data_IF_858775182740
#
_entry.id   IF_858775182740
#
_cell.length_a   1.000
_cell.length_b   1.000
_cell.length_c   1.000
_cell.angle_alpha   90.00
_cell.angle_beta   90.00
_cell.angle_gamma   90.00
#
_symmetry.space_group_name_H-M   'P 1'
#
loop_
_entity.id
_entity.type
_entity.pdbx_description
1 polymer ?
#
# COMPACT_ATOMS: atom_id res chain seq x y z
N UNK A 1 -28.74 13.90 -5.64
CA UNK A 1 -28.64 14.45 -6.93
C UNK A 1 -27.21 15.69 -7.08
N UNK A 2 -26.43 15.16 -6.19
CA UNK A 2 -24.76 15.21 -6.49
C UNK A 2 -23.91 14.21 -7.09
N UNK A 3 -24.47 13.16 -6.44
CA UNK A 3 -24.05 11.68 -6.81
C UNK A 3 -24.67 10.97 -8.82
N UNK A 4 -25.71 11.26 -8.54
CA UNK A 4 -26.66 11.84 -9.90
C UNK A 4 -25.77 12.36 -11.25
N UNK A 5 -25.61 13.67 -11.05
CA UNK A 5 -24.40 14.31 -11.88
C UNK A 5 -22.96 14.15 -11.78
N UNK A 6 -22.44 13.49 -11.06
CA UNK A 6 -21.25 13.16 -10.99
C UNK A 6 -21.11 11.50 -11.69
N UNK A 7 -22.28 11.13 -11.51
CA UNK A 7 -22.41 9.41 -12.17
C UNK A 7 -22.42 9.79 -13.86
N UNK A 8 -23.59 10.87 -13.94
CA UNK A 8 -23.56 10.91 -15.72
C UNK A 8 -22.01 11.61 -16.42
N UNK A 9 -21.58 12.55 -15.61
CA UNK A 9 -20.54 13.29 -16.20
C UNK A 9 -19.53 12.28 -16.32
N UNK A 10 -19.18 11.52 -14.93
CA UNK A 10 -17.99 10.64 -15.67
C UNK A 10 -18.48 9.32 -16.77
N UNK A 11 -19.71 9.15 -16.91
CA UNK A 11 -19.91 7.82 -17.88
C UNK A 11 -20.24 8.54 -19.41
N UNK A 12 -19.90 9.83 -19.08
CA UNK A 12 -19.65 10.68 -20.68
C UNK A 12 -18.34 10.34 -21.21
N UNK A 13 -17.84 10.24 -20.51
CA UNK A 13 -15.60 10.22 -20.23
C UNK A 13 -15.02 9.12 -20.02
N UNK A 14 -15.32 8.70 -18.98
CA UNK A 14 -14.20 7.15 -18.73
C UNK A 14 -14.77 6.18 -19.58
N UNK A 15 -16.21 5.60 -20.28
CA UNK A 15 -16.33 4.62 -21.01
C UNK A 15 -14.85 4.71 -22.31
N UNK A 16 -14.89 5.94 -22.50
CA UNK A 16 -14.15 6.16 -23.82
C UNK A 16 -12.09 5.55 -23.53
N UNK A 17 -12.17 6.59 -22.10
CA UNK A 17 -10.83 6.21 -21.88
C UNK A 17 -10.59 4.73 -21.44
N UNK A 18 -11.25 3.84 -20.83
CA UNK A 18 -11.19 1.91 -20.67
C UNK A 18 -10.96 1.59 -22.09
N UNK A 19 -11.99 2.16 -22.81
CA UNK A 19 -12.04 1.24 -24.55
C UNK A 19 -10.83 1.49 -25.47
N UNK A 20 -10.27 2.88 -25.18
CA UNK A 20 -9.02 2.92 -25.97
C UNK A 20 -7.88 2.17 -25.80
N UNK A 21 -7.91 1.29 -24.99
CA UNK A 21 -6.23 0.49 -24.40
C UNK A 21 -6.86 -0.55 -24.38
N UNK A 22 -6.18 -1.48 -23.88
CA UNK A 22 -6.34 -2.64 -23.64
C UNK A 22 -5.25 -2.95 -22.26
N UNK A 23 -4.57 -2.02 -21.63
CA UNK A 23 -4.31 -1.74 -20.47
C UNK A 23 -5.02 -1.97 -19.44
N UNK A 24 -4.53 -2.22 -18.22
CA UNK A 24 -5.52 -2.55 -17.35
C UNK A 24 -5.51 -1.42 -16.31
N UNK A 25 -7.14 -0.67 -16.33
CA UNK A 25 -7.43 0.31 -15.49
C UNK A 25 -7.13 0.56 -14.30
N UNK A 26 -6.12 1.31 -13.31
CA UNK A 26 -6.55 1.36 -12.19
C UNK A 26 -6.94 2.74 -11.68
N UNK A 27 -7.59 3.57 -10.99
CA UNK A 27 -8.25 4.58 -10.65
C UNK A 27 -7.43 5.00 -8.86
N UNK A 28 -7.35 6.19 -8.49
CA UNK A 28 -6.79 6.23 -7.35
C UNK A 28 -8.02 6.82 -6.60
N UNK A 29 -8.07 6.60 -5.55
CA UNK A 29 -9.98 6.73 -5.41
C UNK A 29 -9.80 7.37 -3.58
N UNK A 30 -8.67 7.52 -2.97
CA UNK A 30 -8.38 7.65 -1.78
C UNK A 30 -9.20 8.79 -1.03
N UNK A 31 -9.44 9.13 -0.09
CA UNK A 31 -10.10 10.81 0.89
C UNK A 31 -11.24 10.58 0.36
N UNK A 32 -11.98 11.88 0.50
CA UNK A 32 -13.15 12.08 0.52
C UNK A 32 -13.78 11.91 -0.81
N UNK A 33 -13.79 10.81 -1.51
CA UNK A 33 -14.51 10.63 -3.28
C UNK A 33 -16.05 10.66 -2.80
N UNK A 34 -16.89 11.01 -4.05
CA UNK A 34 -18.19 10.86 -3.81
C UNK A 34 -19.00 9.27 -4.03
N UNK A 35 -19.74 9.27 -3.73
CA UNK A 35 -20.96 7.68 -3.19
C UNK A 35 -20.83 7.07 -4.37
N UNK A 36 -21.04 7.88 -5.65
CA UNK A 36 -20.84 6.78 -7.06
C UNK A 36 -19.52 6.72 -7.50
N UNK A 37 -18.43 6.83 -6.69
CA UNK A 37 -17.15 6.59 -7.28
C UNK A 37 -17.21 5.22 -7.53
N UNK A 38 -17.46 4.57 -6.29
CA UNK A 38 -17.11 2.97 -6.47
C UNK A 38 -18.62 2.33 -7.76
N UNK A 39 -19.31 2.95 -7.77
CA UNK A 39 -20.08 2.11 -9.14
C UNK A 39 -19.64 2.55 -10.37
N UNK A 40 -19.16 3.86 -10.37
CA UNK A 40 -18.24 3.89 -12.05
C UNK A 40 -17.34 2.91 -12.37
N UNK A 41 -16.68 2.61 -11.29
CA UNK A 41 -15.55 1.94 -11.18
C UNK A 41 -15.60 0.66 -11.37
N UNK A 42 -16.85 -0.15 -10.92
CA UNK A 42 -17.28 -1.53 -10.73
C UNK A 42 -17.33 -1.57 -12.05
N UNK A 43 -19.01 -0.94 -13.05
CA UNK A 43 -19.54 -0.61 -13.98
C UNK A 43 -18.39 -0.59 -15.33
N UNK A 44 -17.52 0.12 -15.11
CA UNK A 44 -16.16 0.35 -15.86
C UNK A 44 -15.06 -0.79 -15.71
N UNK A 45 -15.31 -1.55 -14.30
CA UNK A 45 -13.92 -2.39 -14.69
C UNK A 45 -12.47 -1.91 -14.11
N UNK A 46 -12.80 -0.60 -13.83
CA UNK A 46 -11.41 0.17 -13.13
C UNK A 46 -11.06 -0.73 -11.59
N UNK A 47 -10.07 -1.13 -11.74
CA UNK A 47 -9.61 -1.58 -10.43
C UNK A 47 -9.13 -0.05 -9.07
N UNK A 48 -9.91 -0.21 -7.94
CA UNK A 48 -9.45 0.65 -7.05
C UNK A 48 -8.49 0.13 -6.23
N UNK A 49 -8.29 1.50 -5.68
CA UNK A 49 -6.62 1.30 -4.71
C UNK A 49 -6.85 1.35 -3.13
N UNK A 50 -6.54 0.40 -2.56
CA UNK A 50 -6.50 -0.09 -0.88
C UNK A 50 -5.38 0.11 -0.18
N UNK A 51 -5.43 0.79 0.69
CA UNK A 51 -4.49 0.80 1.99
C UNK A 51 -4.97 0.58 3.06
N UNK A 52 -4.57 0.25 3.71
CA UNK A 52 -4.82 -0.53 5.20
C UNK A 52 -4.91 0.74 6.06
N UNK A 53 -3.46 1.66 6.21
CA UNK A 53 -4.00 2.73 6.98
C UNK A 53 -4.59 3.87 6.62
N UNK A 54 -5.07 4.03 5.40
CA UNK A 54 -6.64 4.70 5.27
C UNK A 54 -7.70 4.07 4.96
N UNK A 55 -8.39 3.34 5.52
CA UNK A 55 -9.31 2.50 4.97
C UNK A 55 -10.68 3.91 4.73
N UNK A 56 -11.33 3.38 3.97
CA UNK A 56 -12.60 3.81 3.36
C UNK A 56 -13.61 3.79 3.58
N UNK A 57 -13.77 2.61 4.64
CA UNK A 57 -14.60 2.74 5.43
C UNK A 57 -14.32 3.30 6.97
N UNK A 58 -15.20 4.87 7.38
CA UNK A 58 -14.48 5.35 8.41
C UNK A 58 -14.88 4.76 9.50
N UNK A 59 -15.70 4.04 9.40
CA UNK A 59 -16.02 3.25 11.40
C UNK A 59 -14.48 2.20 11.28
N UNK A 60 -13.36 2.30 10.53
CA UNK A 60 -12.28 1.43 10.58
C UNK A 60 -11.59 2.19 11.11
N UNK A 61 -10.27 2.03 11.93
CA UNK A 61 -9.32 2.66 12.13
C UNK A 61 -8.04 2.33 11.37
N UNK A 62 -8.07 0.60 10.71
CA UNK A 62 -7.06 -0.07 10.15
C UNK A 62 -8.40 -0.45 8.90
N UNK A 63 -7.83 -0.47 7.39
CA UNK A 63 -8.48 -1.31 6.78
C UNK A 63 -8.39 -3.06 6.85
N UNK A 64 -9.34 -3.61 7.11
CA UNK A 64 -9.55 -5.06 6.84
C UNK A 64 -9.30 -6.00 5.33
N UNK A 65 -7.89 -6.40 5.04
CA UNK A 65 -7.56 -6.65 4.08
C UNK A 65 -8.22 -8.19 3.84
N UNK A 66 -9.09 -8.49 4.66
CA UNK A 66 -10.02 -9.66 3.84
C UNK A 66 -11.00 -9.30 3.07
N UNK A 67 -11.77 -7.99 3.60
CA UNK A 67 -12.61 -7.58 3.25
C UNK A 67 -12.20 -6.57 1.97
N UNK A 68 -11.50 -6.44 1.23
CA UNK A 68 -10.39 -5.66 -0.09
C UNK A 68 -11.57 -6.34 -1.03
N UNK A 69 -11.68 -5.57 -2.27
CA UNK A 69 -12.66 -5.95 -3.25
C UNK A 69 -11.50 -6.80 -4.19
N UNK A 70 -11.47 -7.85 -4.86
CA UNK A 70 -10.85 -8.50 -5.91
C UNK A 70 -10.53 -7.46 -7.06
N UNK A 71 -11.54 -6.59 -7.53
CA UNK A 71 -11.16 -5.82 -8.43
C UNK A 71 -10.44 -4.48 -7.58
N UNK A 72 -9.31 -4.46 -7.29
CA UNK A 72 -8.43 -3.36 -6.63
C UNK A 72 -6.70 -3.75 -6.37
N UNK A 73 -5.89 -2.68 -6.56
CA UNK A 73 -4.64 -2.85 -6.16
C UNK A 73 -4.74 -2.59 -4.39
N UNK A 74 -3.89 -3.42 -4.21
CA UNK A 74 -3.57 -3.36 -2.51
C UNK A 74 -2.20 -2.78 -2.87
N UNK A 75 -1.48 -1.90 -1.63
CA UNK A 75 -0.26 -1.25 -1.35
C UNK A 75 0.17 -1.01 -0.01
N UNK A 76 1.16 -1.47 0.66
CA UNK A 76 1.49 -0.91 1.91
C UNK A 76 1.62 0.81 2.37
N UNK A 77 2.45 1.21 1.32
CA UNK A 77 2.52 2.25 1.06
C UNK A 77 2.53 3.24 -0.38
N UNK A 78 1.82 4.70 -0.48
CA UNK A 78 2.28 5.34 -1.33
C UNK A 78 3.01 6.20 -1.57
N UNK A 79 3.48 7.22 -2.76
CA UNK A 79 4.88 8.31 -2.90
C UNK A 79 4.53 9.41 -1.35
N UNK A 80 3.46 9.30 -1.50
CA UNK A 80 2.64 10.72 -0.62
C UNK A 80 2.42 10.19 1.02
N UNK A 81 2.30 9.01 1.22
CA UNK A 81 3.02 8.95 2.88
C UNK A 81 4.26 8.18 3.24
N UNK A 82 4.07 8.59 4.49
CA UNK A 82 5.41 7.47 4.93
C UNK A 82 5.37 5.92 4.12
N UNK A 83 6.82 5.99 4.24
CA UNK A 83 6.57 4.21 4.07
C UNK A 83 6.68 3.34 5.50
N UNK A 84 6.27 2.00 5.66
CA UNK A 84 5.80 1.43 6.44
C UNK A 84 6.69 1.92 8.47
N UNK A 85 8.08 1.62 7.71
CA UNK A 85 9.12 2.02 8.83
C UNK A 85 8.76 3.44 9.30
N UNK A 86 8.65 4.58 8.61
CA UNK A 86 8.52 6.22 9.09
C UNK A 86 7.42 6.14 9.43
N UNK A 87 6.38 4.89 9.13
CA UNK A 87 4.78 5.58 9.89
C UNK A 87 4.99 4.88 11.33
N UNK A 88 5.37 4.01 11.04
CA UNK A 88 5.49 3.04 12.66
C UNK A 88 6.21 3.77 13.93
N UNK A 89 6.95 4.91 12.99
CA UNK A 89 7.83 5.90 14.42
C UNK A 89 7.16 7.31 14.09
N UNK A 90 6.19 7.58 13.20
CA UNK A 90 5.33 8.68 13.74
C UNK A 90 4.42 8.81 14.40
N UNK A 91 3.76 7.80 15.08
CA UNK A 91 2.73 7.99 16.10
C UNK A 91 2.55 6.89 17.17
N UNK A 92 3.64 6.86 17.91
CA UNK A 92 3.73 5.85 18.73
C UNK A 92 2.08 5.17 19.46
N UNK A 93 1.36 5.60 19.24
CA UNK A 93 -0.15 5.37 20.09
C UNK A 93 -1.09 5.05 18.81
N UNK A 94 -0.80 5.43 18.00
CA UNK A 94 -1.44 4.95 16.62
C UNK A 94 -0.63 3.09 16.61
N UNK A 95 0.65 3.06 16.72
CA UNK A 95 1.28 1.78 16.06
C UNK A 95 1.17 1.07 17.07
N UNK A 96 1.06 1.38 18.55
CA UNK A 96 0.16 0.48 19.58
C UNK A 96 -1.04 0.00 19.28
N UNK A 97 -1.62 0.58 18.86
CA UNK A 97 -3.12 -0.02 18.63
C UNK A 97 -3.12 -0.86 17.11
N UNK A 98 -2.69 -0.50 16.30
CA UNK A 98 -2.30 -1.50 15.02
C UNK A 98 -1.61 -2.47 16.01
N UNK A 99 -0.25 -2.36 16.25
CA UNK A 99 0.10 -3.46 17.17
C UNK A 99 -0.88 -4.49 17.47
N UNK A 100 -1.42 -4.07 18.48
CA UNK A 100 -2.64 -4.76 18.98
C UNK A 100 -3.83 -5.48 18.02
N UNK A 101 -4.44 -4.93 17.39
CA UNK A 101 -5.59 -5.06 16.66
C UNK A 101 -5.21 -5.93 15.40
N UNK A 102 -3.97 -5.40 14.51
CA UNK A 102 -3.70 -5.97 13.56
C UNK A 102 -2.75 -7.05 13.44
N UNK A 103 -1.61 -7.14 14.15
CA UNK A 103 -0.57 -8.02 13.98
C UNK A 103 -1.12 -8.55 15.46
N UNK A 104 -2.02 -8.57 16.19
CA UNK A 104 -2.52 -9.40 17.74
C UNK A 104 -1.71 -9.38 18.64
N UNK A 105 -0.23 -8.78 18.96
CA UNK A 105 0.57 -9.10 19.95
C UNK A 105 0.59 -7.75 20.99
N UNK A 106 0.90 -8.23 22.13
CA UNK A 106 0.74 -7.61 23.29
C UNK A 106 2.21 -7.27 23.97
N UNK A 107 1.92 -6.46 24.76
CA UNK A 107 3.16 -5.82 25.36
C UNK A 107 4.04 -4.49 25.22
N UNK A 108 4.96 -4.07 25.51
CA UNK A 108 6.31 -3.40 24.67
C UNK A 108 6.19 -3.02 23.83
N UNK A 109 5.79 -2.04 23.27
CA UNK A 109 5.81 -1.77 21.23
C UNK A 109 6.92 -1.53 20.94
N UNK A 110 8.12 -2.12 20.04
CA UNK A 110 9.30 -1.52 19.56
C UNK A 110 9.13 -0.12 18.92
N UNK A 111 9.59 0.32 19.45
CA UNK A 111 10.24 1.94 19.00
C UNK A 111 10.47 1.73 17.57
N UNK A 112 11.24 1.10 16.67
CA UNK A 112 11.36 0.96 15.30
C UNK A 112 10.63 -0.46 14.77
N UNK A 113 10.18 -0.12 13.70
CA UNK A 113 9.60 -1.31 13.27
C UNK A 113 10.48 -2.47 12.52
N UNK A 114 9.90 -3.77 13.83
CA UNK A 114 11.16 -5.14 13.48
C UNK A 114 11.19 -5.63 12.44
N UNK A 115 12.21 -6.16 11.47
CA UNK A 115 12.09 -7.15 10.81
C UNK A 115 10.68 -7.93 10.63
N UNK A 116 10.42 -8.60 11.72
CA UNK A 116 9.73 -10.21 11.75
C UNK A 116 7.67 -9.03 11.99
N UNK A 117 7.43 -8.23 12.48
CA UNK A 117 6.61 -7.40 12.02
C UNK A 117 6.65 -6.93 10.68
N UNK A 118 6.98 -6.09 10.31
CA UNK A 118 7.14 -6.24 8.28
C UNK A 118 6.99 -7.12 7.42
N UNK A 119 7.45 -8.22 7.86
CA UNK A 119 7.78 -9.45 7.37
C UNK A 119 6.15 -10.14 7.24
N UNK A 120 5.07 -9.81 8.66
CA UNK A 120 4.07 -10.46 8.76
C UNK A 120 2.82 -9.55 8.21
N UNK A 121 3.61 -7.71 7.95
CA UNK A 121 2.73 -6.70 7.14
C UNK A 121 2.69 -7.20 6.17
N UNK A 122 3.94 -7.37 5.02
CA UNK A 122 3.80 -7.76 3.94
C UNK A 122 3.10 -9.13 3.52
N UNK A 123 3.30 -10.00 4.27
CA UNK A 123 2.61 -11.70 4.12
C UNK A 123 0.67 -11.12 4.29
N UNK A 124 0.25 -10.38 5.04
CA UNK A 124 -1.18 -9.86 5.41
C UNK A 124 -1.32 -9.23 3.92
N UNK A 125 -0.60 -8.88 3.20
CA UNK A 125 -1.03 -7.84 1.86
C UNK A 125 -1.02 -8.58 0.53
N UNK A 126 0.03 -9.99 0.79
CA UNK A 126 0.18 -10.60 -0.04
C UNK A 126 -1.19 -11.74 -0.03
N UNK A 127 -1.59 -11.75 0.65
CA UNK A 127 -2.54 -12.78 1.37
C UNK A 127 -4.03 -12.12 0.58
N UNK A 128 -4.06 -10.76 0.44
CA UNK A 128 -5.47 -10.10 0.77
C UNK A 128 -5.85 -10.39 -0.85
N UNK A 129 -7.40 -10.78 -1.26
CA UNK A 129 -7.96 -10.99 -2.41
C UNK A 129 -7.95 -10.01 -3.33
N UNK A 130 -7.09 -8.56 -3.28
CA UNK A 130 -7.19 -7.73 -4.50
C UNK A 130 -6.32 -8.66 -5.16
N UNK A 131 -6.79 -7.47 -6.87
CA UNK A 131 -6.34 -8.39 -7.88
C UNK A 131 -4.52 -8.49 -8.08
N UNK A 132 -4.49 -7.19 -7.85
CA UNK A 132 -2.43 -7.11 -8.02
C UNK A 132 -2.52 -6.20 -6.47
N UNK A 133 -1.03 -7.04 -5.94
CA UNK A 133 -0.33 -5.94 -4.85
C UNK A 133 0.57 -5.92 -5.19
N UNK A 134 0.77 -4.44 -5.25
CA UNK A 134 1.89 -3.35 -5.52
C UNK A 134 2.34 -2.79 -4.54
N UNK A 135 4.12 -2.90 -3.95
CA UNK A 135 4.53 -2.79 -2.64
C UNK A 135 5.90 -1.74 -3.17
N UNK A 136 5.95 -0.70 -2.53
CA UNK A 136 7.04 -0.27 -2.35
C UNK A 136 8.09 -0.80 -2.46
N UNK A 137 9.08 -0.61 -3.04
CA UNK A 137 10.65 -1.25 -2.66
C UNK A 137 10.68 -1.09 -1.44
N UNK A 138 11.06 -0.11 -0.85
CA UNK A 138 11.25 0.06 0.89
C UNK A 138 10.12 -0.72 1.75
N UNK A 139 9.31 -0.82 1.16
CA UNK A 139 8.52 -1.77 1.89
C UNK A 139 9.04 -3.13 1.98
N UNK A 140 9.21 -3.67 0.80
CA UNK A 140 10.05 -5.16 0.68
C UNK A 140 11.13 -4.97 1.33
N UNK A 141 12.15 -4.30 1.34
CA UNK A 141 13.48 -4.06 2.24
C UNK A 141 12.80 -3.66 3.73
N UNK A 142 11.91 -3.34 3.94
CA UNK A 142 11.74 -3.46 5.39
C UNK A 142 11.66 -4.61 6.72
N UNK A 143 11.51 -5.66 5.54
CA UNK A 143 11.46 -7.22 6.26
C UNK A 143 13.13 -7.62 6.90
N UNK A 144 14.19 -6.95 6.10
CA UNK A 144 15.03 -6.80 6.13
C UNK A 144 16.47 -5.94 7.21
N UNK A 145 16.92 -6.61 8.07
CA UNK A 145 17.24 -5.02 9.25
C UNK A 145 18.57 -4.74 8.61
N UNK A 146 19.27 -5.71 8.09
CA UNK A 146 20.59 -5.31 7.30
C UNK A 146 20.48 -4.71 5.95
N UNK A 147 19.61 -4.88 5.34
CA UNK A 147 19.12 -4.64 3.90
C UNK A 147 19.07 -3.28 3.85
N UNK A 148 17.68 -2.78 4.45
CA UNK A 148 16.70 -1.44 4.68
C UNK A 148 17.48 -0.07 5.09
N UNK A 149 17.35 0.88 5.07
CA UNK A 149 18.26 2.03 4.87
C UNK A 149 18.13 2.24 6.56
N UNK A 150 19.57 2.96 6.71
CA UNK A 150 19.62 2.89 7.84
C UNK A 150 18.08 3.99 9.44
N UNK A 151 17.91 4.88 8.14
CA UNK A 151 17.29 6.05 8.71
C UNK A 151 15.46 5.52 8.22
N UNK A 152 14.44 5.50 8.75
CA UNK A 152 13.26 5.39 8.51
C UNK A 152 13.00 6.33 7.54
N UNK A 153 13.15 7.74 8.19
CA UNK A 153 12.77 9.03 7.13
C UNK A 153 12.89 9.53 6.12
N UNK A 154 14.74 8.85 5.85
CA UNK A 154 15.07 9.10 4.07
C UNK A 154 14.56 7.87 3.56
N UNK A 155 13.65 7.36 3.67
CA UNK A 155 12.96 6.13 2.55
C UNK A 155 11.85 6.72 2.02
N UNK A 156 11.43 8.06 2.81
CA UNK A 156 10.06 8.54 2.32
C UNK A 156 10.11 9.64 0.75
N UNK A 157 9.63 9.07 -0.07
CA UNK A 157 9.24 9.64 -1.24
C UNK A 157 9.22 11.32 -1.35
N UNK A 158 8.11 11.34 -0.88
CA UNK A 158 7.38 12.78 -0.79
C UNK A 158 6.72 13.12 0.51
N UNK A 159 6.68 14.71 1.10
CA UNK A 159 6.41 15.04 1.78
C UNK A 159 5.36 16.51 1.53
N UNK A 160 3.83 15.88 1.22
CA UNK A 160 3.14 16.66 0.25
C UNK A 160 3.40 17.97 1.19
N UNK A 161 3.04 18.23 2.67
CA UNK A 161 2.71 19.59 3.49
C UNK A 161 3.72 19.91 3.27
N UNK A 162 5.29 19.52 2.67
CA UNK A 162 6.17 20.54 2.34
C UNK A 162 6.64 21.03 1.07
N UNK A 163 6.10 22.11 0.54
CA UNK A 163 5.60 23.16 -0.90
C UNK A 163 7.28 22.80 -1.07
N UNK A 164 8.09 22.74 -0.89
CA UNK A 164 9.66 22.76 -1.02
C UNK A 164 10.12 21.62 -1.11
N UNK A 165 9.73 20.52 -0.98
CA UNK A 165 10.35 18.83 -0.80
C UNK A 165 10.64 18.53 -2.84
N UNK A 166 12.02 17.95 -2.41
CA UNK A 166 11.99 17.22 -3.90
C UNK A 166 11.47 15.93 -3.83
N UNK A 167 11.38 15.13 -5.27
CA UNK A 167 11.27 14.22 -4.72
C UNK A 167 12.86 13.38 -5.78
N UNK A 168 13.80 12.88 -4.51
CA UNK A 168 14.82 12.60 -5.08
C UNK A 168 15.42 11.98 -4.43
N UNK A 169 14.64 10.15 -3.85
CA UNK A 169 14.96 9.19 -3.13
C UNK A 169 15.65 8.46 -4.14
N UNK A 170 17.30 8.05 -3.43
CA UNK A 170 17.55 7.26 -4.36
C UNK A 170 17.89 5.52 -3.61
N UNK A 171 18.00 4.72 -4.60
CA UNK A 171 18.43 3.32 -3.63
C UNK A 171 19.16 3.37 -3.15
N UNK A 172 19.54 2.56 -1.99
CA UNK A 172 21.58 2.89 -1.40
C UNK A 172 22.19 1.57 -1.76
N UNK A 173 21.17 0.55 -2.12
CA UNK A 173 22.02 -0.78 -2.65
C UNK A 173 21.78 -0.86 -4.27
N UNK A 174 22.87 -1.35 -4.69
CA UNK A 174 22.63 -1.35 -6.28
C UNK A 174 22.28 -2.49 -6.62
N UNK A 175 21.34 -2.95 -8.03
CA UNK A 175 21.23 -4.07 -8.33
C UNK A 175 21.47 -5.02 -8.45
N UNK A 176 22.65 -5.28 -8.62
CA UNK A 176 24.10 -6.12 -8.49
C UNK A 176 24.39 -6.88 -7.04
N UNK A 177 24.24 -5.72 -6.37
CA UNK A 177 23.68 -6.33 -4.81
C UNK A 177 22.93 -6.70 -4.15
N UNK A 178 21.75 -6.34 -4.85
CA UNK A 178 20.96 -6.85 -4.31
C UNK A 178 20.59 -8.59 -5.01
N UNK A 179 20.92 -8.49 -6.21
CA UNK A 179 20.68 -9.63 -7.00
C UNK A 179 21.73 -10.97 -6.02
N UNK A 180 22.89 -10.44 -5.44
CA UNK A 180 23.28 -11.32 -4.26
C UNK A 180 22.95 -11.42 -2.89
N UNK A 181 22.26 -10.81 -2.87
CA UNK A 181 20.99 -11.19 -1.63
C UNK A 181 20.55 -12.19 -1.64
N UNK A 182 21.04 -13.88 -1.78
CA UNK A 182 20.33 -15.16 -2.21
C UNK A 182 19.31 -15.28 -1.70
N UNK A 183 19.36 -14.86 -0.02
CA UNK A 183 18.37 -15.35 1.11
C UNK A 183 17.23 -14.80 0.98
N UNK A 184 17.52 -13.00 0.80
CA UNK A 184 15.82 -12.11 0.85
C UNK A 184 15.50 -12.70 -0.11
N UNK A 185 16.11 -12.95 -1.80
CA UNK A 185 15.59 -13.60 -2.85
C UNK A 185 14.73 -14.25 -3.09
N UNK A 186 15.49 -15.17 -2.06
CA UNK A 186 14.59 -16.55 -1.55
C UNK A 186 13.93 -16.66 -1.29
N UNK A 187 13.45 -15.68 -0.09
CA UNK A 187 12.30 -15.28 0.77
C UNK A 187 11.28 -15.13 0.36
N UNK A 188 11.14 -13.87 -0.64
CA UNK A 188 10.57 -12.95 -1.49
C UNK A 188 9.87 -13.93 -2.34
N UNK A 189 10.62 -15.15 -3.50
CA UNK A 189 9.98 -15.80 -4.27
C UNK A 189 9.19 -16.67 -3.31
N UNK A 190 9.35 -17.06 -2.09
CA UNK A 190 8.57 -18.06 -1.29
C UNK A 190 7.31 -17.89 -0.84
N UNK A 191 7.49 -16.43 -0.37
CA UNK A 191 6.28 -15.79 0.05
C UNK A 191 5.04 -15.32 -0.69
N UNK A 192 5.83 -15.19 -2.23
CA UNK A 192 4.72 -15.11 -3.06
C UNK A 192 4.30 -16.26 -3.76
N UNK A 193 4.93 -17.40 -3.72
CA UNK A 193 4.65 -18.79 -4.19
C UNK A 193 3.52 -19.57 -2.99
N UNK A 194 3.74 -18.86 -2.09
CA UNK A 194 2.94 -19.48 -0.76
C UNK A 194 1.62 -18.49 -0.59
N UNK A 195 1.83 -17.40 -1.06
CA UNK A 195 -0.04 -16.57 -0.99
C UNK A 195 -0.45 -16.99 -2.47
N UNK A 196 0.19 -18.14 -3.12
CA UNK A 196 -0.64 -18.26 -4.61
C UNK A 196 -0.45 -16.68 -5.78
N UNK A 197 0.54 -16.00 -5.79
CA UNK A 197 0.49 -14.82 -6.14
C UNK A 197 1.45 -14.84 -7.67
N UNK A 198 2.05 -16.24 -8.04
CA UNK A 198 2.98 -16.77 -9.05
C UNK A 198 2.35 -16.49 -10.53
#
# INVERSE_FOLDING_TARGET
RHNQFWYHEAMKKLPMLTQCTSMLVCGEDLGMVPDCVPWVMEQLQILSLEIQRMPKNPAYEFGHLWEYPLRSVCTISTHDMATLRGWWEEDPELTARYYNQVLGQWGEVPTSAPGWACEEIVRQHLECPSLLCILAFQDWLSMDEDLRYPDANAERINVPANPRHYWRYRMHLTLEDLMKKKAFNKKLTEMIDETGRN
#
